data_IF_559840556810
#
_entry.id   IF_559840556810
#
_cell.length_a   1.000
_cell.length_b   1.000
_cell.length_c   1.000
_cell.angle_alpha   90.00
_cell.angle_beta   90.00
_cell.angle_gamma   90.00
#
_symmetry.space_group_name_H-M   'P 1'
#
loop_
_entity.id
_entity.type
_entity.pdbx_description
1 polymer ?
#
# COMPACT_ATOMS: atom_id res chain seq x y z
N UNK A 1 29.20 -32.76 57.19
CA UNK A 1 28.77 -31.55 56.86
C UNK A 1 28.66 -31.39 55.39
N UNK A 2 27.28 -31.52 54.88
CA UNK A 2 26.98 -31.72 53.37
C UNK A 2 26.48 -30.42 53.07
N UNK A 3 26.66 -29.94 51.60
CA UNK A 3 26.94 -28.67 50.90
C UNK A 3 25.96 -29.06 50.41
N UNK A 4 24.24 -28.57 50.25
CA UNK A 4 23.10 -29.03 49.80
C UNK A 4 23.56 -27.35 48.67
N UNK A 5 23.93 -27.52 47.38
CA UNK A 5 23.68 -26.83 46.21
C UNK A 5 22.18 -26.31 45.64
N UNK A 6 22.27 -25.26 46.41
CA UNK A 6 20.82 -24.66 45.56
C UNK A 6 21.16 -24.33 43.84
N UNK A 7 21.38 -24.94 42.70
CA UNK A 7 21.26 -24.78 41.47
C UNK A 7 20.16 -23.84 41.30
N UNK A 8 19.82 -23.08 41.86
CA UNK A 8 18.71 -21.79 41.04
C UNK A 8 18.40 -21.90 39.49
N UNK A 9 17.73 -22.77 39.47
CA UNK A 9 17.17 -22.77 37.93
C UNK A 9 16.43 -21.79 37.67
N UNK A 10 17.20 -20.34 37.01
CA UNK A 10 16.86 -19.39 35.88
C UNK A 10 15.76 -20.34 35.27
N UNK A 11 15.21 -19.87 35.68
CA UNK A 11 13.57 -20.33 34.16
C UNK A 11 14.25 -18.87 33.87
N UNK A 12 14.54 -19.12 32.70
CA UNK A 12 14.68 -18.02 31.57
C UNK A 12 13.26 -17.88 31.00
N UNK A 13 12.66 -16.75 31.04
CA UNK A 13 11.00 -16.36 31.52
C UNK A 13 11.25 -16.13 29.77
N UNK A 14 10.32 -17.96 29.35
CA UNK A 14 10.00 -17.65 28.21
C UNK A 14 8.64 -16.60 27.51
N UNK A 15 8.93 -15.59 27.06
CA UNK A 15 7.98 -14.67 26.92
C UNK A 15 6.83 -15.12 26.62
N UNK A 16 5.03 -14.50 27.12
CA UNK A 16 4.12 -14.93 26.93
C UNK A 16 4.10 -15.15 26.09
N UNK A 17 3.37 -16.19 25.88
CA UNK A 17 2.96 -17.30 24.48
C UNK A 17 1.41 -16.17 23.90
N UNK A 18 1.37 -14.98 23.16
CA UNK A 18 0.25 -14.27 22.83
C UNK A 18 -0.14 -14.86 22.02
N UNK A 19 -1.91 -15.18 22.15
CA UNK A 19 -2.73 -15.48 21.53
C UNK A 19 -2.89 -15.47 20.05
N UNK A 20 -2.69 -15.68 18.97
CA UNK A 20 -2.89 -15.15 17.22
C UNK A 20 -4.10 -14.91 17.22
N UNK A 21 -3.59 -13.39 16.84
CA UNK A 21 -4.47 -12.15 16.64
C UNK A 21 -5.65 -12.82 15.64
N UNK A 22 -6.86 -12.47 15.98
CA UNK A 22 -8.12 -12.47 14.63
C UNK A 22 -7.79 -11.09 13.96
N UNK A 23 -7.83 -11.46 12.01
CA UNK A 23 -7.76 -10.48 11.06
C UNK A 23 -9.42 -10.06 11.37
N UNK A 24 -9.01 -8.66 10.83
CA UNK A 24 -10.64 -8.38 10.68
C UNK A 24 -11.11 -8.20 9.19
N UNK A 25 -12.43 -8.40 9.33
CA UNK A 25 -12.54 -8.93 7.88
C UNK A 25 -12.14 -7.88 6.33
N UNK A 26 -12.35 -6.61 6.81
CA UNK A 26 -11.88 -5.40 5.71
C UNK A 26 -10.34 -5.56 5.55
N UNK A 27 -9.55 -6.14 6.75
CA UNK A 27 -7.88 -6.31 6.20
C UNK A 27 -8.05 -7.45 5.44
N UNK A 28 -8.99 -8.84 5.47
CA UNK A 28 -8.83 -10.07 4.52
C UNK A 28 -9.20 -9.46 2.91
N UNK A 29 -10.48 -8.59 2.96
CA UNK A 29 -10.76 -8.05 2.00
C UNK A 29 -10.24 -7.42 0.93
N UNK A 30 -9.34 -6.17 1.65
CA UNK A 30 -8.36 -5.42 0.87
C UNK A 30 -7.22 -5.73 0.19
N UNK A 31 -6.61 -7.08 1.09
CA UNK A 31 -5.84 -7.71 0.16
C UNK A 31 -5.98 -8.38 -0.78
N UNK A 32 -7.41 -9.18 -0.65
CA UNK A 32 -7.86 -9.98 -2.04
C UNK A 32 -8.32 -8.76 -3.33
N UNK A 33 -8.63 -7.74 -3.10
CA UNK A 33 -9.06 -6.80 -3.90
C UNK A 33 -8.16 -6.09 -4.72
N UNK A 34 -7.06 -5.83 -3.88
CA UNK A 34 -6.03 -5.20 -4.13
C UNK A 34 -5.62 -5.11 -5.50
N UNK A 35 -5.44 -6.83 -6.30
CA UNK A 35 -5.13 -6.71 -7.29
C UNK A 35 -6.05 -6.56 -8.51
N UNK A 36 -7.45 -6.97 -8.44
CA UNK A 36 -8.42 -6.88 -9.20
C UNK A 36 -8.21 -5.45 -9.16
N UNK A 37 -8.27 -4.36 -7.95
CA UNK A 37 -8.87 -3.12 -7.76
C UNK A 37 -7.55 -2.59 -8.76
N UNK A 38 -5.98 -2.84 -8.89
CA UNK A 38 -5.47 -2.12 -9.14
C UNK A 38 -5.43 -1.75 -10.56
N UNK A 39 -5.68 -3.43 -11.51
CA UNK A 39 -6.66 -3.00 -12.70
C UNK A 39 -7.55 -2.18 -13.02
N UNK A 40 -8.72 -2.52 -12.12
CA UNK A 40 -9.86 -1.57 -12.59
C UNK A 40 -9.57 0.26 -12.17
N UNK A 41 -8.37 0.52 -11.22
CA UNK A 41 -8.28 2.07 -10.96
C UNK A 41 -7.48 2.00 -12.22
N UNK A 42 -6.61 1.56 -12.77
CA UNK A 42 -6.23 1.94 -13.77
C UNK A 42 -6.69 1.77 -15.30
N UNK A 43 -7.78 0.96 -15.23
CA UNK A 43 -8.70 1.17 -16.79
C UNK A 43 -9.35 2.53 -16.45
N UNK A 44 -10.03 2.83 -14.71
CA UNK A 44 -10.90 3.74 -14.91
C UNK A 44 -10.26 5.18 -15.11
N UNK A 45 -8.93 5.24 -14.99
CA UNK A 45 -8.07 6.90 -15.02
C UNK A 45 -7.82 6.59 -16.25
N UNK A 46 -7.96 5.97 -17.46
CA UNK A 46 -7.67 5.79 -18.63
C UNK A 46 -8.28 5.91 -19.74
N UNK A 47 -9.81 5.15 -19.55
CA UNK A 47 -10.79 4.69 -20.72
C UNK A 47 -12.06 4.63 -19.61
N UNK A 48 -12.03 5.31 -18.53
CA UNK A 48 -13.50 5.41 -17.61
C UNK A 48 -14.34 6.62 -18.08
N UNK A 49 -13.64 7.53 -18.29
CA UNK A 49 -14.95 8.70 -19.35
C UNK A 49 -15.21 8.41 -20.29
N UNK A 50 -14.93 7.41 -20.78
CA UNK A 50 -16.01 6.95 -22.13
C UNK A 50 -17.49 6.42 -21.74
N UNK A 51 -17.62 6.02 -20.86
CA UNK A 51 -18.82 5.29 -20.22
C UNK A 51 -19.49 7.08 -20.13
N UNK A 52 -19.22 8.29 -19.66
CA UNK A 52 -19.78 9.70 -19.94
C UNK A 52 -19.92 10.53 -21.25
N UNK A 53 -19.08 9.48 -22.46
CA UNK A 53 -18.85 10.21 -23.53
C UNK A 53 -17.82 11.36 -23.76
N UNK A 54 -17.24 11.57 -22.57
CA UNK A 54 -16.09 11.98 -22.39
C UNK A 54 -14.64 11.73 -22.72
N UNK A 55 -14.36 10.76 -23.12
CA UNK A 55 -12.75 10.32 -23.51
C UNK A 55 -12.88 11.45 -24.70
N UNK A 56 -11.23 11.99 -25.02
CA UNK A 56 -10.98 11.99 -25.87
C UNK A 56 -9.16 12.32 -26.17
N UNK A 57 -8.48 12.96 -27.03
CA UNK A 57 -7.03 13.27 -27.35
C UNK A 57 -6.01 12.64 -26.42
N UNK A 58 -6.50 12.27 -25.11
CA UNK A 58 -6.06 11.56 -23.61
C UNK A 58 -5.94 11.32 -23.23
N UNK A 59 -6.73 9.74 -23.96
CA UNK A 59 -6.62 8.22 -23.52
C UNK A 59 -5.91 7.56 -24.48
N UNK A 60 -4.82 7.88 -25.11
CA UNK A 60 -3.96 7.07 -25.99
C UNK A 60 -2.97 7.39 -24.50
N UNK A 61 -2.57 8.20 -24.85
CA UNK A 61 -1.21 8.96 -23.59
C UNK A 61 -1.19 8.35 -21.89
N UNK A 62 -2.64 8.49 -21.39
CA UNK A 62 -3.30 7.57 -19.97
C UNK A 62 -2.84 6.29 -20.12
N UNK A 63 -3.40 5.57 -21.73
CA UNK A 63 -3.16 4.32 -21.96
C UNK A 63 -1.92 3.74 -21.81
N UNK A 64 -0.69 4.69 -22.13
CA UNK A 64 0.79 3.96 -22.45
C UNK A 64 1.62 4.43 -20.76
N UNK A 65 1.14 5.45 -20.37
CA UNK A 65 1.63 6.05 -19.18
C UNK A 65 1.27 5.83 -17.75
N UNK A 66 0.03 6.93 -17.68
CA UNK A 66 -0.23 6.79 -16.11
C UNK A 66 -1.23 5.25 -15.79
N UNK A 67 -1.83 4.55 -17.16
CA UNK A 67 -2.83 3.55 -16.29
C UNK A 67 -1.47 2.65 -15.89
N UNK A 68 -0.75 1.78 -17.14
CA UNK A 68 0.65 0.92 -16.85
C UNK A 68 0.96 1.51 -15.48
N UNK A 69 1.58 2.56 -15.46
CA UNK A 69 2.49 3.18 -13.50
C UNK A 69 1.76 3.07 -12.76
N UNK A 70 0.41 3.23 -12.72
CA UNK A 70 -0.52 2.90 -11.71
C UNK A 70 -1.26 1.54 -11.09
N UNK A 71 -1.06 0.31 -12.13
CA UNK A 71 -1.07 -0.74 -12.42
C UNK A 71 -0.22 -1.72 -11.35
N UNK A 72 1.51 -1.13 -12.18
CA UNK A 72 2.26 -1.94 -11.55
C UNK A 72 2.94 -1.69 -10.12
N UNK A 73 2.34 -0.27 -9.79
CA UNK A 73 2.94 0.50 -8.56
C UNK A 73 1.79 -0.31 -7.40
N UNK A 74 0.51 -0.29 -7.56
CA UNK A 74 -0.38 -1.35 -6.69
C UNK A 74 -0.41 -2.51 -7.06
N UNK A 75 0.05 -3.29 -8.06
CA UNK A 75 0.34 -4.79 -7.97
C UNK A 75 1.53 -5.19 -7.67
N UNK A 76 2.57 -4.23 -7.31
CA UNK A 76 4.12 -4.03 -6.37
C UNK A 76 3.74 -4.21 -5.08
N UNK A 77 2.45 -3.23 -4.86
CA UNK A 77 2.06 -3.06 -3.25
C UNK A 77 1.33 -4.17 -2.63
N UNK A 78 0.27 -4.54 -3.53
CA UNK A 78 -0.28 -5.85 -3.08
C UNK A 78 0.88 -7.22 -3.13
N UNK A 79 1.48 -7.35 -3.84
CA UNK A 79 2.10 -8.74 -3.89
C UNK A 79 3.27 -8.73 -2.99
N UNK A 80 4.00 -7.55 -2.29
CA UNK A 80 4.96 -7.29 -0.94
C UNK A 80 3.96 -7.74 0.18
N UNK A 81 2.47 -7.13 0.17
CA UNK A 81 1.56 -7.25 1.14
C UNK A 81 1.27 -8.79 1.32
N UNK A 82 1.36 -9.11 0.26
CA UNK A 82 0.52 -10.75 0.29
C UNK A 82 1.69 -11.64 0.53
N UNK A 83 3.28 -11.54 0.32
CA UNK A 83 4.32 -12.37 0.94
C UNK A 83 4.63 -11.82 2.32
N UNK A 84 4.06 -10.64 2.86
CA UNK A 84 4.16 -10.23 4.56
C UNK A 84 2.91 -10.84 4.96
N UNK A 85 1.53 -10.94 4.74
CA UNK A 85 0.72 -11.72 5.60
C UNK A 85 0.73 -13.20 5.33
N UNK A 86 1.24 -13.58 4.37
CA UNK A 86 1.73 -15.16 4.33
C UNK A 86 2.92 -15.47 5.29
N UNK A 87 3.46 -15.02 5.42
CA UNK A 87 4.63 -14.91 6.48
C UNK A 87 3.89 -15.02 7.64
N UNK A 88 3.40 -13.88 8.36
CA UNK A 88 3.14 -14.24 9.79
C UNK A 88 1.93 -15.11 9.64
N UNK A 89 1.41 -15.50 9.16
CA UNK A 89 0.36 -16.64 9.16
C UNK A 89 1.51 -17.90 9.58
N UNK A 90 2.44 -17.83 8.59
CA UNK A 90 3.34 -18.98 8.82
C UNK A 90 4.03 -18.84 10.51
N UNK A 91 4.47 -17.65 10.99
CA UNK A 91 5.07 -17.78 12.28
C UNK A 91 4.16 -17.48 13.13
N UNK A 92 2.95 -18.07 13.16
CA UNK A 92 1.61 -18.02 13.92
C UNK A 92 1.36 -16.75 14.84
N UNK A 93 2.06 -15.83 14.11
CA UNK A 93 1.39 -14.68 14.63
C UNK A 93 0.17 -14.17 14.03
N UNK A 94 -0.74 -14.45 13.05
CA UNK A 94 -1.81 -14.35 12.78
C UNK A 94 -2.82 -15.63 11.77
N UNK A 95 -3.94 -15.73 12.81
CA UNK A 95 -4.77 -16.89 12.42
C UNK A 95 -5.30 -17.14 10.73
N UNK A 96 -5.14 -15.87 10.19
CA UNK A 96 -6.07 -15.21 8.64
C UNK A 96 -4.91 -14.43 7.77
N UNK A 97 -4.50 -15.03 6.90
CA UNK A 97 -3.77 -13.66 5.92
C UNK A 97 -4.26 -12.64 6.04
N UNK A 98 -4.27 -11.22 6.26
CA UNK A 98 -4.90 -10.02 5.88
C UNK A 98 -3.76 -8.81 5.90
N UNK A 99 -4.17 -7.59 5.38
CA UNK A 99 -3.16 -6.59 4.91
C UNK A 99 -2.98 -5.59 6.46
N UNK A 100 -2.13 -5.47 6.42
CA UNK A 100 -2.10 -4.22 7.41
C UNK A 100 -2.84 -2.99 7.68
N UNK A 101 -3.21 -2.54 8.53
CA UNK A 101 -4.20 -1.22 8.50
C UNK A 101 -3.53 0.08 7.88
N UNK A 102 -2.32 0.13 7.76
CA UNK A 102 -1.61 1.43 6.86
C UNK A 102 -1.91 1.19 5.52
N UNK A 103 -1.74 -0.38 5.05
CA UNK A 103 -1.82 -0.28 3.88
C UNK A 103 -3.26 -0.36 3.49
N UNK A 104 -4.35 -0.93 4.20
CA UNK A 104 -5.70 -0.64 4.12
C UNK A 104 -6.13 1.09 3.37
N UNK A 105 -5.64 1.77 4.41
CA UNK A 105 -6.22 2.99 4.37
C UNK A 105 -5.68 3.53 3.13
N UNK A 106 -4.41 3.44 3.01
CA UNK A 106 -3.38 4.20 1.81
C UNK A 106 -4.40 3.45 -0.05
N UNK A 107 -4.92 2.30 0.29
CA UNK A 107 -5.40 1.36 -0.84
C UNK A 107 -6.30 2.61 -0.82
N UNK A 108 -7.29 2.29 -0.02
CA UNK A 108 -8.60 2.78 -0.38
C UNK A 108 -8.81 4.33 -0.48
N UNK A 109 -7.70 4.88 0.14
CA UNK A 109 -7.54 6.36 -0.14
C UNK A 109 -7.16 6.27 -1.88
N UNK A 110 -6.50 5.25 -2.10
CA UNK A 110 -6.15 5.52 -3.64
C UNK A 110 -7.06 5.35 -4.78
N UNK A 111 -7.67 4.01 -4.49
CA UNK A 111 -9.08 3.94 -5.08
C UNK A 111 -9.89 5.39 -4.95
N UNK A 112 -10.18 5.56 -3.81
CA UNK A 112 -11.34 7.13 -4.16
C UNK A 112 -10.85 8.23 -4.58
N UNK A 113 -9.52 8.48 -4.80
CA UNK A 113 -8.68 9.35 -5.34
C UNK A 113 -8.54 9.18 -7.05
N UNK A 114 -8.45 7.99 -7.23
CA UNK A 114 -8.32 7.34 -8.76
C UNK A 114 -9.70 7.41 -9.37
N UNK A 115 -10.89 6.81 -8.43
CA UNK A 115 -12.05 7.18 -8.92
C UNK A 115 -12.16 9.07 -9.63
N UNK A 116 -12.15 10.37 -8.54
CA UNK A 116 -11.88 11.46 -8.44
C UNK A 116 -11.51 11.59 -9.49
N UNK A 117 -10.37 11.61 -9.97
CA UNK A 117 -9.37 11.66 -10.97
C UNK A 117 -9.85 11.57 -11.87
N UNK A 118 -10.17 10.33 -12.43
CA UNK A 118 -11.21 10.01 -13.73
C UNK A 118 -12.06 10.27 -14.10
N UNK A 119 -12.78 10.99 -12.80
CA UNK A 119 -14.08 11.86 -12.95
C UNK A 119 -13.98 13.77 -13.17
N UNK A 120 -12.57 14.09 -12.85
CA UNK A 120 -12.19 15.32 -12.94
C UNK A 120 -11.48 16.27 -14.34
N UNK A 121 -10.52 14.76 -14.47
CA UNK A 121 -9.45 15.36 -15.76
C UNK A 121 -10.45 15.82 -16.61
N UNK A 122 -9.84 16.92 -17.03
CA UNK A 122 -10.29 17.39 -18.35
C UNK A 122 -9.85 16.55 -19.60
N UNK A 123 -10.20 16.44 -20.92
CA UNK A 123 -9.96 15.61 -21.87
C UNK A 123 -10.36 16.97 -22.86
N UNK A 124 -9.67 16.54 -24.35
CA UNK A 124 -10.48 16.97 -25.36
C UNK A 124 -10.66 16.30 -26.45
N UNK A 125 -12.36 16.77 -27.22
CA UNK A 125 -12.66 15.42 -27.70
C UNK A 125 -13.03 17.12 -28.99
N UNK A 126 -12.17 16.83 -30.41
CA UNK A 126 -12.19 17.76 -31.30
C UNK A 126 -11.97 19.52 -30.82
N UNK A 127 -10.84 19.76 -30.45
CA UNK A 127 -10.20 20.94 -29.62
C UNK A 127 -11.90 21.46 -28.34
N UNK A 128 -13.00 21.04 -27.92
CA UNK A 128 -13.56 20.99 -26.77
C UNK A 128 -13.44 20.61 -25.77
N UNK A 129 -13.12 21.19 -24.84
CA UNK A 129 -13.08 20.58 -23.32
C UNK A 129 -13.98 19.31 -22.75
N UNK A 130 -13.71 18.47 -22.34
CA UNK A 130 -14.85 17.79 -21.98
C UNK A 130 -14.36 17.00 -20.14
N UNK A 131 -14.93 16.54 -19.49
CA UNK A 131 -14.93 15.84 -18.46
C UNK A 131 -15.87 14.60 -17.90
N UNK A 132 -15.47 13.97 -17.03
CA UNK A 132 -16.63 12.99 -16.54
C UNK A 132 -17.97 13.66 -15.52
N UNK A 133 -17.26 15.03 -14.81
CA UNK A 133 -17.88 15.83 -14.28
C UNK A 133 -19.00 16.80 -15.25
N UNK A 134 -18.43 17.65 -16.25
CA UNK A 134 -18.98 18.10 -17.11
C UNK A 134 -20.15 17.56 -17.53
N UNK A 135 -19.61 16.05 -17.71
CA UNK A 135 -21.17 14.94 -18.76
C UNK A 135 -21.90 15.22 -17.46
N UNK A 136 -21.98 14.80 -16.24
CA UNK A 136 -22.96 14.96 -15.33
C UNK A 136 -23.65 15.84 -14.86
N UNK A 137 -22.70 17.06 -14.53
CA UNK A 137 -23.27 17.96 -13.64
C UNK A 137 -23.41 19.25 -14.86
N UNK A 138 -23.02 19.51 -15.91
CA UNK A 138 -23.55 20.35 -16.91
C UNK A 138 -21.76 20.73 -17.46
N UNK A 139 -21.86 21.51 -18.73
CA UNK A 139 -20.80 22.27 -19.49
C UNK A 139 -19.89 23.01 -18.64
N UNK A 140 -20.50 23.61 -17.51
CA UNK A 140 -20.09 24.89 -17.11
C UNK A 140 -19.14 24.43 -15.64
N UNK A 141 -19.35 23.04 -15.50
CA UNK A 141 -18.64 22.26 -14.41
C UNK A 141 -16.86 21.90 -15.16
N UNK A 142 -17.12 21.62 -16.47
CA UNK A 142 -15.43 21.29 -16.94
C UNK A 142 -14.61 21.83 -16.23
N UNK A 143 -14.69 23.43 -15.48
CA UNK A 143 -13.32 24.14 -15.37
C UNK A 143 -12.91 23.72 -14.37
N UNK A 144 -13.76 22.72 -12.92
CA UNK A 144 -13.74 22.38 -12.09
C UNK A 144 -12.51 21.39 -12.72
N UNK A 145 -12.83 20.42 -13.83
CA UNK A 145 -11.54 19.75 -13.64
C UNK A 145 -10.11 20.47 -14.15
N UNK A 146 -10.05 21.49 -14.43
CA UNK A 146 -8.49 21.90 -14.52
C UNK A 146 -7.47 22.02 -13.48
N UNK A 147 -8.42 21.96 -12.50
CA UNK A 147 -7.57 22.66 -10.95
C UNK A 147 -7.78 21.41 -10.24
N UNK A 148 -8.85 20.41 -10.25
CA UNK A 148 -9.16 19.31 -9.25
C UNK A 148 -8.60 18.05 -9.98
N UNK A 149 -8.35 17.98 -10.87
CA UNK A 149 -8.20 16.82 -11.88
C UNK A 149 -6.62 16.49 -11.55
N UNK A 150 -5.26 17.51 -11.50
CA UNK A 150 -4.17 17.24 -10.99
C UNK A 150 -3.71 16.99 -9.91
N UNK A 151 -4.50 17.79 -8.58
CA UNK A 151 -4.29 17.66 -7.49
C UNK A 151 -4.94 15.94 -6.97
N UNK A 152 -6.23 15.56 -8.02
CA UNK A 152 -6.45 14.06 -7.49
C UNK A 152 -5.38 13.12 -8.47
N UNK A 153 -5.03 13.40 -9.48
CA UNK A 153 -3.77 12.78 -9.89
C UNK A 153 -2.73 12.51 -9.13
N UNK A 154 -2.10 13.89 -8.85
CA UNK A 154 -0.66 13.80 -7.65
C UNK A 154 -1.32 12.91 -6.42
N UNK A 155 -2.23 12.91 -5.65
CA UNK A 155 -2.94 12.44 -4.82
C UNK A 155 -3.20 10.78 -4.60
N UNK A 156 -3.85 10.56 -5.68
CA UNK A 156 -3.65 9.00 -6.41
C UNK A 156 -2.04 8.21 -6.29
N UNK A 157 -1.44 8.82 -7.47
CA UNK A 157 0.23 8.16 -7.31
C UNK A 157 0.86 8.45 -5.93
N UNK A 158 0.68 9.52 -5.53
CA UNK A 158 1.16 9.93 -3.94
C UNK A 158 1.06 8.20 -2.87
N UNK A 159 -0.80 8.30 -2.79
CA UNK A 159 -1.42 7.25 -1.94
C UNK A 159 -1.18 6.20 -2.77
N UNK A 160 -0.65 5.34 -4.17
CA UNK A 160 -0.40 4.45 -4.61
C UNK A 160 1.39 4.06 -3.86
N UNK A 161 1.95 4.82 -4.18
CA UNK A 161 3.64 4.79 -3.61
C UNK A 161 3.89 4.67 -2.38
N UNK A 162 2.80 5.33 -1.36
CA UNK A 162 2.62 4.90 0.77
C UNK A 162 2.28 3.76 0.63
N UNK A 163 0.97 3.02 0.04
CA UNK A 163 0.73 1.78 0.08
C UNK A 163 1.70 0.71 -0.52
N UNK A 164 2.26 1.03 -2.04
CA UNK A 164 3.62 0.32 -1.78
C UNK A 164 4.93 0.31 -1.01
N UNK A 165 5.22 1.59 -0.35
CA UNK A 165 6.33 1.54 0.70
C UNK A 165 5.89 0.46 2.12
N UNK A 166 4.98 0.89 2.49
CA UNK A 166 4.25 0.28 4.00
C UNK A 166 3.93 -1.43 3.31
N UNK A 167 3.52 -1.76 2.52
CA UNK A 167 4.08 -3.02 1.86
C UNK A 167 5.55 -3.86 1.58
N UNK A 168 6.13 -2.75 1.03
CA UNK A 168 7.59 -3.51 1.20
C UNK A 168 8.30 -3.38 2.67
N UNK A 169 7.99 -2.67 3.27
CA UNK A 169 8.59 -1.98 4.48
C UNK A 169 8.37 -3.44 5.57
N UNK A 170 7.05 -3.78 5.23
CA UNK A 170 6.59 -5.13 5.82
C UNK A 170 6.73 -6.22 5.56
N UNK A 171 7.13 -6.41 4.36
CA UNK A 171 7.24 -7.56 3.84
C UNK A 171 8.95 -7.69 4.50
N UNK A 172 9.76 -6.53 4.26
CA UNK A 172 11.29 -6.35 4.63
C UNK A 172 11.64 -7.17 6.23
N UNK A 173 10.38 -6.39 7.22
CA UNK A 173 10.46 -6.77 8.39
C UNK A 173 10.37 -8.24 9.12
N UNK A 174 9.14 -8.74 7.96
CA UNK A 174 8.98 -10.40 8.90
C UNK A 174 9.91 -10.71 7.55
N UNK A 175 10.21 -10.74 6.84
CA UNK A 175 12.00 -11.65 6.31
C UNK A 175 13.11 -11.80 7.14
N UNK A 176 13.23 -10.27 7.42
CA UNK A 176 14.52 -10.63 8.73
C UNK A 176 14.31 -11.24 9.84
N UNK A 177 12.56 -11.01 10.62
CA UNK A 177 12.29 -12.18 11.82
C UNK A 177 12.63 -13.33 11.48
N UNK A 178 11.89 -13.86 10.29
CA UNK A 178 12.36 -15.12 9.84
C UNK A 178 13.93 -15.83 9.84
N UNK A 179 14.86 -14.85 9.37
CA UNK A 179 16.11 -14.81 9.64
C UNK A 179 16.80 -14.64 10.98
N UNK A 180 15.61 -14.66 12.12
CA UNK A 180 16.34 -14.61 13.07
C UNK A 180 17.11 -13.41 13.52
N UNK A 181 16.64 -12.00 12.89
CA UNK A 181 17.49 -10.85 12.70
C UNK A 181 16.04 -9.57 13.30
N UNK A 182 16.65 -9.72 14.99
CA UNK A 182 15.59 -8.64 15.50
C UNK A 182 15.65 -6.96 15.41
N UNK A 183 15.10 -6.55 15.50
CA UNK A 183 15.48 -4.70 15.61
C UNK A 183 16.86 -4.53 16.57
N UNK A 184 16.74 -5.63 17.92
CA UNK A 184 17.47 -5.25 18.67
C UNK A 184 18.93 -5.86 18.51
N UNK A 185 19.14 -6.91 17.87
CA UNK A 185 20.43 -7.31 17.07
C UNK A 185 21.12 -6.82 16.14
N UNK A 186 20.54 -5.48 15.65
CA UNK A 186 20.78 -4.41 14.13
C UNK A 186 20.98 -3.62 14.90
N UNK A 187 20.02 -3.04 16.43
CA UNK A 187 20.64 -1.76 17.48
C UNK A 187 22.32 -1.91 17.68
N UNK A 188 22.15 -3.13 18.06
CA UNK A 188 23.48 -3.76 18.65
C UNK A 188 24.57 -3.96 17.81
N UNK A 189 23.96 -4.20 16.42
CA UNK A 189 25.55 -4.21 15.72
C UNK A 189 25.95 -3.20 14.54
N UNK A 190 24.55 -1.87 14.70
CA UNK A 190 24.62 -0.95 14.80
C UNK A 190 25.49 0.13 15.82
N UNK A 191 25.42 0.03 17.09
CA UNK A 191 26.28 0.57 17.91
C UNK A 191 27.91 0.27 18.03
N UNK A 192 27.86 -1.32 17.60
CA UNK A 192 29.63 -2.10 17.37
C UNK A 192 30.02 -1.54 16.00
N UNK A 193 29.17 -0.98 14.93
CA UNK A 193 29.83 -0.34 13.69
C UNK A 193 30.01 1.11 14.08
N UNK A 194 29.65 1.76 14.97
CA UNK A 194 29.64 3.31 14.82
C UNK A 194 31.05 3.97 14.87
N UNK A 195 31.28 4.70 13.94
CA UNK A 195 32.69 4.82 13.84
C UNK A 195 33.15 5.85 15.01
N UNK A 196 32.29 5.72 16.17
CA UNK A 196 32.96 7.01 17.39
C UNK A 196 33.43 6.62 18.47
N UNK A 197 33.48 4.84 18.16
CA UNK A 197 33.88 4.05 19.34
C UNK A 197 35.11 4.09 20.04
N UNK A 198 36.15 4.88 19.00
CA UNK A 198 37.30 5.15 19.40
C UNK A 198 37.78 6.79 19.97
N UNK A 199 36.93 7.21 20.57
CA UNK A 199 36.58 8.70 21.21
C UNK A 199 36.82 8.62 22.39
N UNK A 200 36.35 7.21 23.09
CA UNK A 200 36.39 6.55 24.41
C UNK A 200 37.82 6.32 24.88
#
# INVERSE_FOLDING_TARGET
MGYVNNVSEHHEGQAPIRPPQRMHPIRIMTLYLAYPMAFVSAAWITVGRALFGAAGDLVPIFAISFGPALAVILCLGAWWMFRDAHRRVASGEHLRVGASWGFVFSVWACWALAFLFGMFIPDYRAGVPVSGIGALAGADHVGYGAGFGNTFGILTFAMAITAAVIAFNANRRSARMQQGVTDEVLEEQARQQSPYDFLD
#
